data_IF_169573227692
#
_entry.id   IF_169573227692
#
_cell.length_a   1.000
_cell.length_b   1.000
_cell.length_c   1.000
_cell.angle_alpha   90.00
_cell.angle_beta   90.00
_cell.angle_gamma   90.00
#
_symmetry.space_group_name_H-M   'P 1'
#
loop_
_entity.id
_entity.type
_entity.pdbx_description
1 polymer ?
#
# COMPACT_ATOMS: atom_id res chain seq x y z
N UNK A 1 -4.42 -5.07 1.11
CA UNK A 1 -3.68 -4.66 1.99
C UNK A 1 -2.43 -3.90 1.21
N UNK A 2 -1.67 -4.32 0.84
CA UNK A 2 -0.03 -3.67 0.91
C UNK A 2 -0.24 -3.19 -0.47
N UNK A 3 -1.03 -3.30 -1.61
CA UNK A 3 -1.27 -2.64 -2.42
C UNK A 3 -1.50 -1.18 -2.67
N UNK A 4 -2.83 -1.08 -1.96
CA UNK A 4 -3.40 0.32 -1.43
C UNK A 4 -2.09 1.12 -0.68
N UNK A 5 -1.22 0.01 0.32
CA UNK A 5 -0.28 1.20 1.01
C UNK A 5 0.79 1.35 0.45
N UNK A 6 1.48 0.49 -0.50
CA UNK A 6 2.28 0.92 -1.61
C UNK A 6 1.67 1.97 -2.63
N UNK A 7 0.45 2.09 -2.76
CA UNK A 7 -0.21 3.40 -3.87
C UNK A 7 -0.13 4.65 -3.04
N UNK A 8 -0.43 4.73 -1.75
CA UNK A 8 -0.21 5.81 -0.39
C UNK A 8 1.10 5.91 -0.76
N UNK A 9 1.81 5.40 -0.37
CA UNK A 9 3.80 5.60 -0.10
C UNK A 9 4.59 5.82 -0.98
N UNK A 10 4.36 5.20 -2.30
CA UNK A 10 5.40 5.29 -3.52
C UNK A 10 5.41 6.54 -3.87
N UNK A 11 4.53 7.53 -4.02
CA UNK A 11 4.65 8.34 -4.75
C UNK A 11 5.70 9.40 -3.46
N UNK A 12 5.34 9.14 -1.96
CA UNK A 12 5.96 10.26 -1.23
C UNK A 12 7.72 9.77 -0.78
N UNK A 13 7.58 8.17 -0.88
CA UNK A 13 9.01 7.60 -1.09
C UNK A 13 10.03 8.32 -2.55
N UNK A 14 9.50 8.28 -3.82
CA UNK A 14 9.55 8.28 -5.01
C UNK A 14 9.93 10.46 -5.28
N UNK A 15 9.30 11.05 -4.35
CA UNK A 15 9.44 12.69 -4.06
C UNK A 15 10.78 12.68 -3.47
N UNK A 16 10.39 12.51 -1.76
CA UNK A 16 11.83 12.17 -1.21
C UNK A 16 13.26 11.59 -1.75
N UNK A 17 12.99 10.64 -2.93
CA UNK A 17 13.91 9.90 -2.81
C UNK A 17 13.89 9.50 -5.00
N UNK A 18 14.09 10.85 -4.87
CA UNK A 18 13.93 10.72 -6.86
C UNK A 18 14.71 9.80 -7.57
N UNK A 19 16.02 9.51 -6.99
CA UNK A 19 17.10 8.87 -7.24
C UNK A 19 16.86 7.38 -7.30
N UNK A 20 15.92 6.65 -6.33
CA UNK A 20 15.76 5.33 -6.55
C UNK A 20 14.50 4.52 -7.29
N UNK A 21 15.29 3.66 -7.69
CA UNK A 21 14.28 2.72 -8.81
C UNK A 21 13.00 2.30 -7.99
N UNK A 22 12.06 1.78 -8.97
CA UNK A 22 11.00 1.46 -8.43
C UNK A 22 11.00 -0.20 -7.99
N UNK A 23 12.12 -0.75 -8.40
CA UNK A 23 12.31 -1.79 -7.65
C UNK A 23 12.98 -1.41 -6.20
N UNK A 24 13.59 -0.77 -6.02
CA UNK A 24 14.37 -0.35 -4.52
C UNK A 24 13.32 0.13 -3.70
N UNK A 25 12.33 1.20 -4.26
CA UNK A 25 10.76 1.51 -4.18
C UNK A 25 9.80 0.78 -3.16
N UNK A 26 10.04 -0.56 -4.03
CA UNK A 26 9.17 -1.59 -3.88
C UNK A 26 9.80 -2.71 -2.45
N UNK A 27 11.19 -2.79 -2.75
CA UNK A 27 11.64 -3.84 -1.57
C UNK A 27 11.80 -2.65 -0.17
N UNK A 28 12.01 -1.09 -0.43
CA UNK A 28 11.67 -0.48 1.15
C UNK A 28 10.52 -0.28 1.44
N UNK A 29 9.21 -0.44 0.69
CA UNK A 29 7.75 -0.17 1.11
C UNK A 29 7.19 -1.67 1.78
N UNK A 30 8.02 -3.26 0.88
CA UNK A 30 8.02 -4.52 1.91
C UNK A 30 8.51 -4.17 3.02
N UNK A 31 9.42 -4.10 3.06
CA UNK A 31 9.91 -4.05 4.15
C UNK A 31 8.92 -2.83 5.33
N UNK A 32 9.38 -1.78 5.15
CA UNK A 32 8.24 -1.24 5.98
C UNK A 32 6.61 -1.06 6.33
N UNK A 33 6.23 -1.99 5.49
CA UNK A 33 5.13 -3.05 5.66
C UNK A 33 4.91 -4.07 6.63
N UNK A 34 5.84 -4.73 6.89
CA UNK A 34 6.06 -5.44 7.62
C UNK A 34 6.60 -4.91 9.09
N UNK A 35 7.63 -4.50 9.04
CA UNK A 35 7.17 -3.50 10.38
C UNK A 35 6.63 -2.28 10.63
N UNK A 36 5.52 -2.31 9.94
CA UNK A 36 4.28 -1.82 10.42
C UNK A 36 3.03 -2.48 11.62
N UNK A 37 2.96 -0.85 12.41
CA UNK A 37 2.29 -1.31 13.59
C UNK A 37 0.58 -1.92 12.94
N UNK A 38 -0.12 -3.08 13.86
CA UNK A 38 -0.79 -3.86 13.41
C UNK A 38 -2.09 -2.66 13.67
N UNK A 39 -2.19 -2.10 13.63
CA UNK A 39 -3.23 -0.71 13.79
C UNK A 39 -3.40 -0.65 12.20
N UNK A 40 -2.25 -0.16 11.96
CA UNK A 40 -2.07 0.68 10.33
C UNK A 40 -2.45 -1.11 8.99
N UNK A 41 -2.08 -1.99 10.05
CA UNK A 41 -1.93 -3.23 8.75
C UNK A 41 -3.24 -3.41 8.79
N UNK A 42 -3.77 -3.30 10.06
CA UNK A 42 -5.83 -3.63 10.18
C UNK A 42 -6.54 -2.69 8.88
N UNK A 43 -6.34 -1.30 9.15
CA UNK A 43 -6.84 -0.53 8.60
C UNK A 43 -6.87 -0.52 7.04
N UNK A 44 -5.61 -0.62 6.66
CA UNK A 44 -5.21 -1.05 4.97
C UNK A 44 -6.03 -2.31 4.77
N UNK A 45 -6.19 -3.24 5.58
CA UNK A 45 -6.59 -4.58 5.18
C UNK A 45 -8.53 -4.36 5.02
N UNK A 46 -9.36 -3.59 6.29
CA UNK A 46 -9.80 -2.98 5.89
C UNK A 46 -10.78 -2.46 4.67
N UNK A 47 -9.60 -1.56 3.92
CA UNK A 47 -9.67 -0.39 3.33
C UNK A 47 -9.96 -1.66 2.06
N UNK A 48 -8.98 -2.78 1.82
CA UNK A 48 -9.07 -3.54 0.91
C UNK A 48 -10.48 -4.27 0.51
N UNK A 49 -10.54 -4.91 1.45
CA UNK A 49 -11.87 -5.21 1.93
C UNK A 49 -13.05 -4.67 1.13
N UNK A 50 -13.51 -3.36 1.88
CA UNK A 50 -14.21 -2.28 1.36
C UNK A 50 -14.53 -2.33 0.15
N UNK A 51 -13.17 -2.08 -0.96
CA UNK A 51 -12.84 -1.78 -1.99
C UNK A 51 -13.14 -2.99 -2.91
N UNK A 52 -12.60 -4.06 -2.38
CA UNK A 52 -13.38 -5.44 -3.06
C UNK A 52 -14.72 -5.67 -3.16
N UNK A 53 -15.58 -5.37 -2.05
CA UNK A 53 -17.13 -5.49 -1.75
C UNK A 53 -17.43 -4.29 -3.08
N UNK A 54 -17.27 -3.09 -2.72
CA UNK A 54 -17.78 -2.24 -3.50
C UNK A 54 -17.64 -2.36 -5.39
N UNK A 55 -16.42 -2.65 -5.54
CA UNK A 55 -15.98 -3.30 -6.77
C UNK A 55 -17.08 -4.55 -7.45
N UNK A 56 -17.32 -5.70 -6.57
CA UNK A 56 -18.05 -6.47 -6.67
C UNK A 56 -19.52 -6.31 -6.65
N UNK A 57 -19.95 -5.47 -5.85
CA UNK A 57 -20.94 -5.00 -6.21
C UNK A 57 -21.61 -3.67 -7.57
N UNK A 58 -20.21 -3.50 -8.01
CA UNK A 58 -20.46 -2.90 -9.19
C UNK A 58 -20.27 -3.24 -10.23
N UNK A 59 -19.87 -4.75 -10.06
CA UNK A 59 -19.95 -5.31 -11.53
C UNK A 59 -20.09 -6.76 -11.19
N UNK A 60 -21.44 -7.62 -10.57
CA UNK A 60 -21.73 -8.33 -10.75
C UNK A 60 -21.88 -9.60 -12.00
#
# INVERSE_FOLDING_TARGET
>A
AFILYRQHHHPKLKEAHPNLSNNEISVILGKQWKAESEDIRVEFRALADELKRKHAEAHP
#
